data_IF_002026958925
#
_entry.id   IF_002026958925
#
_cell.length_a   1.000
_cell.length_b   1.000
_cell.length_c   1.000
_cell.angle_alpha   90.00
_cell.angle_beta   90.00
_cell.angle_gamma   90.00
#
_symmetry.space_group_name_H-M   'P 1'
#
loop_
_entity.id
_entity.type
_entity.pdbx_description
1 polymer ?
#
# COMPACT_ATOMS: atom_id res chain seq x y z
N UNK A 1 7.48 19.84 -5.04
CA UNK A 1 7.55 19.96 -3.11
C UNK A 1 8.51 20.44 -2.92
N UNK A 2 8.62 21.71 -1.69
CA UNK A 2 9.51 22.66 -1.05
C UNK A 2 10.17 21.73 -0.39
N UNK A 3 9.26 21.37 0.28
CA UNK A 3 10.04 21.08 1.60
C UNK A 3 9.11 20.65 2.81
N UNK A 4 9.80 19.15 3.03
CA UNK A 4 9.21 18.50 4.09
C UNK A 4 9.70 18.67 5.37
N UNK A 5 8.81 18.89 6.71
CA UNK A 5 9.43 18.83 7.50
C UNK A 5 9.97 17.50 8.02
N UNK A 6 10.85 16.82 9.18
CA UNK A 6 11.34 15.47 9.95
C UNK A 6 9.91 14.92 10.04
N UNK A 7 8.65 15.33 10.15
CA UNK A 7 7.85 14.99 11.27
C UNK A 7 6.93 14.48 9.89
N UNK A 8 7.13 15.48 8.93
CA UNK A 8 6.26 14.99 7.11
C UNK A 8 6.94 13.32 6.72
N UNK A 9 8.34 13.41 6.97
CA UNK A 9 8.79 12.21 6.48
C UNK A 9 8.49 11.15 6.85
N UNK A 10 8.08 11.29 8.80
CA UNK A 10 8.34 10.32 9.46
C UNK A 10 6.77 9.55 9.62
N UNK A 11 5.65 10.53 9.14
CA UNK A 11 4.57 9.99 8.65
C UNK A 11 4.39 9.46 7.16
N UNK A 12 5.22 9.72 5.99
CA UNK A 12 5.57 9.10 4.80
C UNK A 12 6.26 8.10 5.19
N UNK A 13 7.01 7.85 5.82
CA UNK A 13 7.25 6.71 5.81
C UNK A 13 6.20 6.01 6.36
N UNK A 14 5.94 5.99 7.58
CA UNK A 14 5.02 5.02 8.16
C UNK A 14 3.78 4.78 7.16
N UNK A 15 3.09 5.45 6.67
CA UNK A 15 2.37 5.67 5.65
C UNK A 15 2.85 4.37 4.40
N UNK A 16 3.55 4.36 4.09
CA UNK A 16 4.22 3.71 2.76
C UNK A 16 4.70 2.06 3.93
N UNK A 17 4.98 2.04 4.92
CA UNK A 17 4.96 0.40 5.43
C UNK A 17 3.64 0.11 5.96
N UNK A 18 2.68 1.15 5.97
CA UNK A 18 1.51 0.13 6.09
C UNK A 18 0.89 0.08 4.59
N UNK A 19 1.17 0.53 3.81
CA UNK A 19 1.17 0.17 2.47
C UNK A 19 1.52 -1.04 2.09
N UNK A 20 2.81 -1.65 2.14
CA UNK A 20 3.35 -2.82 2.16
C UNK A 20 2.76 -3.81 3.11
N UNK A 21 2.61 -3.43 4.21
CA UNK A 21 1.68 -4.76 5.37
C UNK A 21 0.54 -4.95 4.80
N UNK A 22 -0.54 -4.01 3.81
CA UNK A 22 -1.57 -3.73 3.01
C UNK A 22 -1.69 -5.04 2.03
N UNK A 23 -0.50 -4.45 1.36
CA UNK A 23 -0.33 -5.46 0.26
C UNK A 23 -0.53 -6.85 0.68
N UNK A 24 0.48 -7.12 1.48
CA UNK A 24 0.69 -8.77 1.77
C UNK A 24 -0.51 -9.31 1.81
N UNK A 25 -1.29 -8.55 3.58
CA UNK A 25 -2.63 -9.13 3.70
C UNK A 25 -3.58 -9.40 2.86
N UNK A 26 -3.60 -8.58 1.76
CA UNK A 26 -4.76 -8.68 0.80
C UNK A 26 -3.97 -9.63 -0.43
N UNK A 27 -3.09 -10.00 -0.55
CA UNK A 27 -2.03 -11.33 -1.23
C UNK A 27 -2.68 -12.19 -0.83
N UNK A 28 -2.42 -12.57 0.70
CA UNK A 28 -2.71 -13.47 1.41
C UNK A 28 -4.32 -13.99 1.54
N UNK A 29 -5.40 -13.30 1.63
CA UNK A 29 -6.56 -13.15 1.55
C UNK A 29 -6.75 -13.44 0.48
N UNK A 30 -6.26 -13.13 -0.75
CA UNK A 30 -6.60 -13.63 -2.48
C UNK A 30 -6.35 -15.10 -2.17
N UNK A 31 -4.97 -15.03 -2.02
CA UNK A 31 -4.89 -16.52 -1.95
C UNK A 31 -5.65 -17.96 -0.92
N UNK A 32 -6.35 -17.54 -0.17
CA UNK A 32 -6.92 -18.34 0.74
C UNK A 32 -8.64 -18.00 0.71
N UNK A 33 -9.21 -17.22 -0.70
CA UNK A 33 -10.41 -17.47 -0.65
C UNK A 33 -10.74 -18.13 -1.96
N UNK A 34 -11.85 -18.87 -1.80
CA UNK A 34 -12.61 -20.03 -2.69
C UNK A 34 -13.61 -19.43 -3.84
N UNK A 35 -14.24 -17.75 -3.38
CA UNK A 35 -14.84 -17.41 -4.29
C UNK A 35 -13.72 -16.78 -5.24
N UNK A 36 -14.59 -16.57 -6.48
CA UNK A 36 -13.78 -16.21 -7.42
C UNK A 36 -13.66 -14.83 -7.31
N UNK A 37 -15.11 -13.88 -6.83
CA UNK A 37 -14.93 -12.51 -7.38
C UNK A 37 -14.46 -11.76 -5.78
N UNK A 38 -14.32 -12.49 -4.86
CA UNK A 38 -13.95 -11.86 -2.99
C UNK A 38 -12.44 -12.34 -3.81
N UNK A 39 -11.99 -13.07 -4.18
CA UNK A 39 -10.58 -13.14 -4.69
C UNK A 39 -9.57 -11.58 -5.26
N UNK A 40 -10.71 -11.76 -6.43
CA UNK A 40 -10.64 -10.48 -7.33
C UNK A 40 -10.38 -9.36 -6.84
N UNK A 41 -11.19 -8.90 -5.62
CA UNK A 41 -11.72 -8.07 -4.48
C UNK A 41 -10.12 -7.72 -3.71
N UNK A 42 -9.76 -8.44 -3.68
CA UNK A 42 -8.38 -8.87 -2.68
C UNK A 42 -7.00 -8.59 -3.32
N UNK A 43 -7.06 -8.84 -4.59
CA UNK A 43 -6.50 -9.03 -5.37
C UNK A 43 -6.49 -7.46 -6.16
N UNK A 44 -7.41 -6.74 -6.33
CA UNK A 44 -7.56 -4.99 -6.87
C UNK A 44 -7.19 -4.57 -5.50
N UNK A 45 -7.37 -4.52 -4.71
CA UNK A 45 -6.98 -3.99 -3.31
C UNK A 45 -5.36 -3.99 -3.02
N UNK A 46 -5.28 -5.40 -3.37
CA UNK A 46 -3.35 -5.13 -3.25
C UNK A 46 -2.91 -4.09 -4.25
N UNK A 47 -3.13 -4.09 -5.12
CA UNK A 47 -2.76 -3.55 -6.35
C UNK A 47 -2.80 -1.84 -5.96
N UNK A 48 -3.84 -1.40 -5.45
CA UNK A 48 -4.44 -0.24 -5.02
C UNK A 48 -3.15 0.38 -3.65
N UNK A 49 -3.02 -0.69 -2.69
CA UNK A 49 -2.22 -0.73 -2.15
C UNK A 49 -0.41 -0.52 -2.61
N UNK A 50 0.17 -0.94 -3.40
CA UNK A 50 0.97 -1.11 -4.26
C UNK A 50 1.22 0.44 -4.81
N UNK A 51 -0.15 0.73 -5.24
CA UNK A 51 -0.07 2.05 -6.22
C UNK A 51 0.28 3.27 -5.20
N UNK A 52 -0.67 3.48 -4.11
CA UNK A 52 -0.53 3.99 -3.37
C UNK A 52 0.58 4.79 -2.59
N UNK A 53 1.70 3.21 -2.71
CA UNK A 53 2.81 3.05 -1.95
C UNK A 53 3.71 3.57 -2.93
N UNK A 54 3.59 3.42 -3.96
CA UNK A 54 4.91 4.45 -5.01
C UNK A 54 4.12 5.55 -5.59
N UNK A 55 3.01 5.91 -5.30
CA UNK A 55 3.01 7.43 -5.52
C UNK A 55 3.32 8.42 -4.17
N UNK A 56 3.54 7.93 -2.84
CA UNK A 56 3.92 7.87 -1.61
C UNK A 56 5.60 8.24 -2.14
N UNK A 57 6.09 7.59 -2.39
CA UNK A 57 7.35 7.20 -2.58
C UNK A 57 8.00 8.58 -3.29
N UNK A 58 7.46 8.98 -4.29
CA UNK A 58 7.87 10.15 -4.89
C UNK A 58 8.27 11.17 -3.96
N UNK A 59 7.94 11.46 -2.98
CA UNK A 59 8.32 12.21 -2.21
C UNK A 59 9.81 12.31 -1.49
N UNK A 60 10.12 11.16 -1.71
CA UNK A 60 11.51 11.20 -1.61
C UNK A 60 12.95 10.74 -2.32
N UNK A 61 12.85 11.83 -3.06
CA UNK A 61 13.84 12.08 -4.11
C UNK A 61 14.79 13.04 -3.58
#
# INVERSE_FOLDING_TARGET
MDELSVLDLQNLRHLIGGYETSHKKMLEYASGASDPQIKQFFQKSAQSAMQNKQQLMQFFH
#
